data_IF_169473547170
#
_entry.id   IF_169473547170
#
_cell.length_a   1.000
_cell.length_b   1.000
_cell.length_c   1.000
_cell.angle_alpha   90.00
_cell.angle_beta   90.00
_cell.angle_gamma   90.00
#
_symmetry.space_group_name_H-M   'P 1'
#
loop_
_entity.id
_entity.type
_entity.pdbx_description
1 polymer ?
#
# COMPACT_ATOMS: atom_id res chain seq x y z
N UNK A 1 8.39 10.35 -2.35
CA UNK A 1 7.83 9.02 -2.15
C UNK A 1 6.45 9.23 -1.62
N UNK A 2 5.60 10.09 -2.30
CA UNK A 2 4.43 10.10 -1.65
C UNK A 2 3.26 8.81 -2.14
N UNK A 3 2.63 7.92 -1.11
CA UNK A 3 1.85 7.25 -1.20
C UNK A 3 0.78 7.22 -0.75
N UNK A 4 0.03 6.54 -2.02
CA UNK A 4 -1.47 6.72 -1.82
C UNK A 4 -2.38 5.36 -1.34
N UNK A 5 -1.34 4.44 -0.54
CA UNK A 5 -2.03 3.31 -0.22
C UNK A 5 -3.36 3.46 0.53
N UNK A 6 -3.60 4.56 1.46
CA UNK A 6 -5.37 4.59 2.38
C UNK A 6 -5.69 5.45 1.08
N UNK A 7 -5.66 5.95 0.17
CA UNK A 7 -6.61 6.63 -0.51
C UNK A 7 -7.10 5.87 -1.85
N UNK A 8 -6.07 4.82 -1.87
CA UNK A 8 -6.01 4.24 -3.10
C UNK A 8 -7.11 2.77 -2.57
N UNK A 9 -6.77 2.27 -1.23
CA UNK A 9 -7.43 1.16 -1.15
C UNK A 9 -8.80 1.64 -0.53
N UNK A 10 -9.42 3.08 -0.01
CA UNK A 10 -10.54 3.73 0.59
C UNK A 10 -11.40 3.44 -1.04
N UNK A 11 -10.46 4.19 -2.06
CA UNK A 11 -11.28 4.78 -3.18
C UNK A 11 -11.97 3.12 -4.29
N UNK A 12 -11.20 1.85 -3.47
CA UNK A 12 -11.67 0.80 -4.19
C UNK A 12 -12.55 0.09 -3.25
N UNK A 13 -13.22 0.83 -2.26
CA UNK A 13 -13.80 0.25 -0.84
C UNK A 13 -13.54 -0.85 -0.22
N UNK A 14 -11.75 -1.38 -0.11
CA UNK A 14 -11.51 -2.06 0.32
C UNK A 14 -10.88 -1.95 1.74
N UNK A 15 -11.61 -2.86 2.88
CA UNK A 15 -11.00 -2.22 4.23
C UNK A 15 -9.65 -2.48 4.79
N UNK A 16 -8.94 -2.24 5.62
CA UNK A 16 -7.71 -2.19 5.78
C UNK A 16 -7.39 -4.03 6.34
N UNK A 17 -8.30 -4.69 7.29
CA UNK A 17 -8.47 -5.48 7.48
C UNK A 17 -8.54 -6.94 6.02
N UNK A 18 -9.11 -6.21 5.07
CA UNK A 18 -9.10 -6.96 3.52
C UNK A 18 -7.67 -6.95 3.14
N UNK A 19 -7.38 -5.87 2.95
CA UNK A 19 -6.11 -5.69 2.24
C UNK A 19 -4.67 -6.17 2.84
N UNK A 20 -5.06 -6.23 3.96
CA UNK A 20 -3.88 -7.00 5.06
C UNK A 20 -3.46 -8.18 4.62
N UNK A 21 -4.54 -8.98 4.61
CA UNK A 21 -4.79 -10.08 4.59
C UNK A 21 -4.40 -10.47 3.35
N UNK A 22 -5.13 -9.89 1.82
CA UNK A 22 -4.61 -10.09 0.81
C UNK A 22 -2.76 -10.01 0.18
N UNK A 23 -2.38 -8.85 1.54
CA UNK A 23 -0.76 -8.96 0.87
C UNK A 23 0.10 -9.89 2.02
N UNK A 24 -0.69 -10.84 3.18
CA UNK A 24 -0.04 -11.46 4.07
C UNK A 24 0.63 -10.67 4.96
N UNK A 25 0.03 -9.70 5.83
CA UNK A 25 0.87 -8.45 6.94
C UNK A 25 -0.26 -8.73 7.86
N UNK A 26 -0.03 -8.46 9.02
CA UNK A 26 -0.37 -7.59 10.21
C UNK A 26 -1.26 -6.32 10.29
N UNK A 27 -2.83 -6.38 10.59
CA UNK A 27 -3.77 -5.12 10.10
C UNK A 27 -2.73 -4.04 11.07
N UNK A 28 -2.07 -3.96 11.71
CA UNK A 28 -0.89 -3.17 12.76
C UNK A 28 0.28 -2.81 11.55
N UNK A 29 0.98 -3.35 11.11
CA UNK A 29 1.87 -3.08 9.35
C UNK A 29 1.28 -2.43 8.62
N UNK A 30 0.28 -2.76 8.09
CA UNK A 30 -0.67 -2.08 7.10
C UNK A 30 -0.76 -0.55 7.34
N UNK A 31 -1.64 -0.85 8.65
CA UNK A 31 -1.84 0.91 9.26
C UNK A 31 -0.18 1.48 9.21
N UNK A 32 0.81 1.03 9.89
CA UNK A 32 2.22 1.66 9.59
C UNK A 32 2.34 1.91 8.10
N UNK A 33 2.42 1.38 7.66
CA UNK A 33 2.76 1.64 6.23
C UNK A 33 2.05 2.93 5.60
N UNK A 34 0.13 2.97 5.95
CA UNK A 34 -0.64 4.02 5.70
C UNK A 34 -0.02 5.17 6.26
N UNK A 35 0.61 5.40 7.60
CA UNK A 35 0.81 6.74 8.11
C UNK A 35 2.07 6.71 8.02
N UNK A 36 3.03 6.13 6.65
CA UNK A 36 4.24 6.76 6.36
C UNK A 36 5.32 6.15 6.69
N UNK A 37 5.12 4.77 7.98
CA UNK A 37 6.22 3.77 8.16
C UNK A 37 7.17 3.11 7.23
N UNK A 38 7.91 3.16 6.69
CA UNK A 38 8.70 2.29 5.83
C UNK A 38 9.29 1.57 6.50
N UNK A 39 10.20 1.30 7.72
CA UNK A 39 11.24 1.08 8.13
C UNK A 39 11.33 -0.76 7.55
N UNK A 40 10.10 -1.80 7.34
CA UNK A 40 9.80 -2.84 6.77
C UNK A 40 9.66 -2.90 5.54
N UNK A 41 9.56 -1.98 4.17
CA UNK A 41 8.86 -2.05 2.94
C UNK A 41 9.90 -2.37 2.17
N UNK A 42 9.77 -3.94 1.53
CA UNK A 42 10.80 -4.55 1.10
C UNK A 42 9.67 -4.43 -0.36
N UNK A 43 10.72 -4.53 -1.70
CA UNK A 43 10.25 -4.16 -3.02
C UNK A 43 8.65 -5.50 -2.99
N UNK A 44 9.26 -6.98 -2.74
CA UNK A 44 8.18 -7.64 -3.04
C UNK A 44 6.79 -7.55 -2.58
N UNK A 45 6.77 -6.58 -1.33
CA UNK A 45 5.72 -6.40 -0.03
C UNK A 45 5.06 -4.80 -0.92
N UNK A 46 6.05 -4.21 -1.75
CA UNK A 46 5.42 -2.73 -2.83
C UNK A 46 4.44 -3.54 -3.91
N UNK A 47 4.79 -4.62 -4.72
CA UNK A 47 4.24 -5.74 -5.34
C UNK A 47 3.47 -6.27 -4.83
N UNK A 48 3.40 -6.73 -4.14
CA UNK A 48 2.07 -7.28 -3.30
C UNK A 48 0.72 -6.15 -3.14
N UNK A 49 1.31 -5.24 -2.44
CA UNK A 49 0.19 -3.99 -2.31
C UNK A 49 -0.01 -3.48 -3.73
N UNK A 50 0.67 -2.91 -4.60
CA UNK A 50 0.22 -2.70 -5.82
C UNK A 50 -0.33 -3.17 -6.70
N UNK A 51 -0.20 -4.58 -6.55
CA UNK A 51 -1.34 -5.80 -7.20
C UNK A 51 -2.56 -5.94 -6.55
N UNK A 52 -2.53 -6.26 -4.97
CA UNK A 52 -3.94 -5.99 -4.48
C UNK A 52 -4.41 -5.15 -4.80
N UNK A 53 -4.35 -3.80 -4.86
CA UNK A 53 -4.84 -2.71 -5.29
C UNK A 53 -5.01 -2.66 -6.84
N UNK A 54 -4.25 -3.08 -7.51
CA UNK A 54 -4.49 -3.06 -8.90
C UNK A 54 -4.08 -1.45 -9.55
N UNK A 55 -2.96 -0.92 -8.95
CA UNK A 55 -1.96 0.28 -9.76
C UNK A 55 -0.65 -0.51 -9.62
N UNK A 56 -0.45 0.51 -10.27
CA UNK A 56 1.38 0.22 -10.44
C UNK A 56 2.16 0.60 -9.44
N UNK A 57 2.87 -0.23 -9.38
CA UNK A 57 4.16 0.28 -8.09
C UNK A 57 4.72 1.76 -8.02
N UNK A 58 5.17 2.38 -9.18
CA UNK A 58 5.10 3.53 -9.58
C UNK A 58 4.41 4.77 -9.15
N UNK A 59 3.04 4.32 -9.85
CA UNK A 59 1.74 4.88 -8.96
C UNK A 59 1.54 5.15 -7.59
N UNK A 60 1.59 4.05 -6.86
CA UNK A 60 1.08 4.05 -5.35
C UNK A 60 2.57 4.75 -4.83
N UNK A 61 3.85 4.31 -4.77
CA UNK A 61 5.02 4.22 -4.08
C UNK A 61 5.34 5.84 -4.60
N UNK A 62 5.66 6.22 -5.71
CA UNK A 62 6.39 7.41 -6.35
C UNK A 62 5.66 8.70 -6.92
N UNK A 63 6.03 9.96 -6.27
CA UNK A 63 5.73 10.89 -7.16
C UNK A 63 5.78 10.71 -8.50
N UNK A 64 4.00 11.40 -9.65
CA UNK A 64 4.55 11.61 -10.41
C UNK A 64 5.43 12.46 -10.68
N UNK A 65 6.63 12.99 -10.49
CA UNK A 65 7.52 14.20 -10.82
C UNK A 65 6.42 14.98 -11.81
N UNK A 66 6.28 16.08 -11.65
CA UNK A 66 6.44 17.09 -12.55
C UNK A 66 7.81 17.92 -12.38
#
# INVERSE_FOLDING_TARGET
>A
MNLNIKMTRIKRGIKQEELSKMIGVSRSKLSMLENGNFSNLTYPLMFKISKALGVSVQELFFDKEN
#
